data_IF_201054049478
#
_entry.id   IF_201054049478
#
_cell.length_a   1.000
_cell.length_b   1.000
_cell.length_c   1.000
_cell.angle_alpha   90.00
_cell.angle_beta   90.00
_cell.angle_gamma   90.00
#
_symmetry.space_group_name_H-M   'P 1'
#
loop_
_entity.id
_entity.type
_entity.pdbx_description
1 polymer ?
#
# COMPACT_ATOMS: atom_id res chain seq x y z
N UNK A 1 9.00 -3.05 1.08
CA UNK A 1 9.07 -2.74 2.03
C UNK A 1 7.53 -3.00 2.47
N UNK A 2 7.76 -3.33 4.14
CA UNK A 2 6.74 -3.74 5.62
C UNK A 2 6.73 -2.65 5.71
N UNK A 3 5.40 -1.62 5.97
CA UNK A 3 5.18 -0.96 6.99
C UNK A 3 4.47 -1.60 8.21
N UNK A 4 5.59 -1.29 9.13
CA UNK A 4 5.39 -1.77 10.49
C UNK A 4 4.60 -0.48 11.14
N UNK A 5 3.40 -0.33 12.51
CA UNK A 5 2.79 0.68 12.80
C UNK A 5 4.23 1.18 14.08
N UNK A 6 4.97 2.03 13.74
CA UNK A 6 6.02 2.16 14.70
C UNK A 6 5.35 3.04 16.22
N UNK A 7 4.32 3.30 16.40
CA UNK A 7 3.44 4.11 17.78
C UNK A 7 3.36 2.72 18.54
N UNK A 8 3.02 1.57 18.00
CA UNK A 8 3.28 0.06 18.54
C UNK A 8 4.80 -0.47 18.91
N UNK A 9 5.72 0.36 18.41
CA UNK A 9 7.13 -0.38 19.15
C UNK A 9 7.23 0.75 20.28
N UNK A 10 7.37 0.29 21.20
CA UNK A 10 8.12 0.66 22.64
C UNK A 10 9.63 0.39 23.43
N UNK A 11 10.42 0.89 21.97
CA UNK A 11 11.82 0.49 22.33
C UNK A 11 12.77 1.42 22.80
N UNK A 12 12.34 2.62 23.46
CA UNK A 12 13.25 4.00 23.42
C UNK A 12 14.03 3.53 24.82
N UNK A 13 15.33 4.26 24.91
CA UNK A 13 16.11 3.81 25.73
C UNK A 13 16.58 2.54 26.60
N UNK A 14 17.16 1.78 25.96
CA UNK A 14 17.58 0.18 26.38
C UNK A 14 18.98 -0.34 25.51
N UNK A 15 19.65 -0.90 26.40
CA UNK A 15 20.91 -1.40 25.60
C UNK A 15 20.33 -2.69 25.91
N UNK A 16 20.16 -3.35 24.76
CA UNK A 16 19.64 -4.62 24.39
C UNK A 16 20.99 -5.43 23.80
N UNK A 17 21.22 -6.78 24.60
CA UNK A 17 22.19 -8.00 24.36
C UNK A 17 21.48 -8.53 22.63
N UNK A 18 22.68 -9.25 22.02
CA UNK A 18 22.00 -9.95 21.36
C UNK A 18 21.11 -10.52 21.36
N UNK A 19 20.45 -11.58 22.24
CA UNK A 19 19.41 -12.31 22.62
C UNK A 19 17.77 -11.62 22.33
N UNK A 20 18.27 -10.69 23.42
CA UNK A 20 16.96 -9.33 23.02
C UNK A 20 16.91 -8.80 21.91
N UNK A 21 17.98 -8.52 21.05
CA UNK A 21 17.94 -8.07 19.54
C UNK A 21 17.50 -9.18 18.54
N UNK A 22 17.45 -10.33 18.89
CA UNK A 22 16.68 -11.18 18.24
C UNK A 22 15.61 -11.45 18.51
N UNK A 23 14.96 -11.24 19.77
CA UNK A 23 13.76 -11.43 20.02
C UNK A 23 12.74 -9.90 19.81
N UNK A 24 13.27 -8.84 19.56
CA UNK A 24 12.77 -8.05 18.97
C UNK A 24 12.72 -8.12 17.23
N UNK A 25 13.67 -8.39 16.34
CA UNK A 25 13.41 -8.76 15.26
C UNK A 25 12.38 -9.73 15.09
N UNK A 26 12.18 -10.92 15.80
CA UNK A 26 11.30 -11.89 15.75
C UNK A 26 10.05 -11.44 15.77
N UNK A 27 10.17 -10.41 17.06
CA UNK A 27 8.33 -9.83 17.59
C UNK A 27 8.21 -9.19 15.93
N UNK A 28 8.98 -8.03 15.37
CA UNK A 28 8.61 -7.14 14.34
C UNK A 28 8.07 -8.01 12.74
N UNK A 29 8.69 -9.24 12.55
CA UNK A 29 8.52 -10.18 11.79
C UNK A 29 7.24 -10.92 11.86
N UNK A 30 6.57 -10.92 13.34
CA UNK A 30 5.65 -11.59 13.25
C UNK A 30 4.35 -10.28 13.17
N UNK A 31 4.59 -9.16 13.52
CA UNK A 31 3.97 -8.01 12.56
C UNK A 31 3.04 -7.91 12.02
N UNK A 32 1.40 -7.94 12.05
CA UNK A 32 0.99 -7.84 11.23
C UNK A 32 0.91 -6.12 9.97
N UNK A 33 1.44 -6.59 8.80
CA UNK A 33 1.35 -5.54 7.67
C UNK A 33 0.59 -4.11 8.12
N UNK A 34 1.03 -2.93 8.53
CA UNK A 34 -0.25 -1.90 8.37
C UNK A 34 -0.43 -1.64 7.16
N UNK A 35 0.30 -1.98 5.92
CA UNK A 35 0.26 -1.42 4.37
C UNK A 35 0.92 -2.75 3.61
N UNK A 36 -0.39 -3.31 2.96
CA UNK A 36 -0.28 -4.36 2.06
C UNK A 36 -0.26 -3.54 0.61
N UNK A 37 0.92 -4.07 -0.34
CA UNK A 37 0.83 -3.06 -1.31
C UNK A 37 -0.32 -3.67 -2.70
N UNK A 38 -0.13 -5.26 -2.66
CA UNK A 38 -0.96 -5.87 -3.49
C UNK A 38 -2.67 -5.57 -2.59
N UNK A 39 -2.83 -5.66 -1.58
CA UNK A 39 -4.10 -5.15 -1.59
C UNK A 39 -4.60 -3.97 -1.60
N UNK A 40 -4.05 -3.12 -2.03
CA UNK A 40 -3.80 -1.28 -2.20
C UNK A 40 -4.10 -1.45 -3.50
N UNK A 41 -3.13 -2.42 -4.68
CA UNK A 41 -3.44 -2.46 -6.16
C UNK A 41 -4.49 -3.03 -6.67
N UNK A 42 -4.92 -3.95 -6.14
CA UNK A 42 -6.26 -4.52 -6.01
C UNK A 42 -7.44 -3.71 -5.71
N UNK A 43 -7.16 -3.13 -5.46
CA UNK A 43 -8.23 -1.87 -4.63
C UNK A 43 -8.82 -0.96 -5.47
N UNK A 44 -7.41 -0.24 -6.16
CA UNK A 44 -6.91 0.53 -7.14
C UNK A 44 -7.59 0.27 -8.69
N UNK A 45 -7.38 -1.02 -8.66
CA UNK A 45 -7.96 -1.86 -10.09
C UNK A 45 -8.99 -2.06 -10.14
N UNK A 46 -10.06 -2.51 -8.87
CA UNK A 46 -11.30 -2.51 -8.63
C UNK A 46 -12.35 -1.59 -8.94
N UNK A 47 -11.55 -0.06 -8.93
CA UNK A 47 -12.29 1.31 -9.29
C UNK A 47 -11.99 1.40 -10.63
N UNK A 48 -10.64 1.51 -11.08
CA UNK A 48 -10.52 1.49 -12.22
C UNK A 48 -11.57 0.43 -13.01
N UNK A 49 -11.90 -0.38 -12.94
CA UNK A 49 -12.47 -1.07 -13.63
C UNK A 49 -14.11 -0.82 -13.76
N UNK A 50 -14.76 -0.33 -12.05
CA UNK A 50 -15.80 0.16 -11.99
C UNK A 50 -15.75 1.57 -13.36
N UNK A 51 -14.63 2.64 -13.15
CA UNK A 51 -14.83 3.79 -14.21
C UNK A 51 -14.70 3.69 -15.63
N UNK A 52 -14.08 2.08 -16.01
CA UNK A 52 -13.96 1.80 -17.18
C UNK A 52 -15.50 1.34 -17.92
N UNK A 53 -16.10 0.50 -17.34
CA UNK A 53 -17.76 0.03 -16.81
C UNK A 53 -18.64 1.49 -17.50
N UNK A 54 -18.39 2.59 -16.58
CA UNK A 54 -19.69 3.31 -16.37
C UNK A 54 -19.16 4.42 -17.88
N UNK A 55 -17.69 4.52 -18.10
CA UNK A 55 -17.44 5.09 -19.41
C UNK A 55 -18.05 4.46 -20.60
N UNK A 56 -18.12 2.86 -20.87
CA UNK A 56 -19.25 2.17 -21.89
C UNK A 56 -19.93 2.30 -21.46
N UNK A 57 -20.76 2.29 -20.56
CA UNK A 57 -22.09 3.14 -20.54
C UNK A 57 -22.47 4.57 -21.05
N UNK A 58 -21.65 5.15 -21.44
CA UNK A 58 -21.88 6.85 -21.31
C UNK A 58 -23.09 7.38 -20.78
N UNK A 59 -22.58 7.15 -19.05
CA UNK A 59 -22.87 7.98 -18.19
C UNK A 59 -22.32 9.42 -18.44
N UNK A 60 -23.20 10.15 -17.35
CA UNK A 60 -23.45 11.62 -17.54
C UNK A 60 -21.83 11.85 -17.32
N UNK A 61 -20.88 11.27 -16.75
CA UNK A 61 -19.67 11.74 -16.47
C UNK A 61 -18.24 10.87 -17.45
N UNK A 62 -18.95 10.52 -18.50
CA UNK A 62 -18.09 9.68 -19.41
C UNK A 62 -16.46 10.15 -19.63
N UNK A 63 -16.19 11.84 -20.05
CA UNK A 63 -14.99 12.20 -19.80
C UNK A 63 -14.27 12.19 -18.77
N UNK A 64 -14.81 12.81 -17.54
CA UNK A 64 -14.45 12.53 -15.55
C UNK A 64 -14.06 11.22 -15.93
N UNK A 65 -14.39 9.87 -16.66
CA UNK A 65 -13.70 8.85 -16.35
C UNK A 65 -12.92 8.20 -16.81
N UNK A 66 -12.40 8.90 -18.04
CA UNK A 66 -11.09 9.06 -18.20
C UNK A 66 -9.91 9.45 -17.56
N UNK A 67 -10.08 10.59 -17.16
CA UNK A 67 -9.35 11.37 -15.92
C UNK A 67 -9.28 10.52 -15.06
N UNK A 68 -10.27 9.92 -14.57
CA UNK A 68 -9.79 8.83 -13.25
C UNK A 68 -9.56 7.79 -13.42
N UNK A 69 -9.89 7.63 -14.89
CA UNK A 69 -8.61 5.97 -14.87
C UNK A 69 -7.23 6.03 -14.86
N UNK A 70 -6.95 7.42 -15.70
CA UNK A 70 -5.95 7.96 -15.92
C UNK A 70 -4.74 8.32 -14.60
N UNK A 71 -5.61 8.57 -13.42
CA UNK A 71 -5.02 9.17 -12.04
C UNK A 71 -4.92 7.85 -11.37
N UNK A 72 -5.56 6.74 -11.89
CA UNK A 72 -5.56 5.33 -11.20
C UNK A 72 -4.59 4.57 -11.45
N UNK A 73 -4.18 4.53 -12.88
CA UNK A 73 -2.96 4.25 -13.45
C UNK A 73 -1.79 4.66 -13.21
N UNK A 74 -1.50 6.06 -12.69
CA UNK A 74 -0.43 6.98 -12.21
C UNK A 74 -0.50 6.37 -10.58
N UNK A 75 -1.40 6.48 -10.17
CA UNK A 75 -1.20 6.13 -8.56
C UNK A 75 -0.81 4.43 -8.53
N UNK A 76 -1.29 3.24 -9.54
CA UNK A 76 -0.67 1.93 -9.31
C UNK A 76 0.61 1.73 -9.67
N UNK A 77 1.56 2.94 -10.71
CA UNK A 77 3.03 2.91 -11.10
C UNK A 77 3.35 3.48 -9.82
N UNK A 78 3.36 4.61 -9.07
CA UNK A 78 3.79 4.94 -7.86
C UNK A 78 3.96 3.92 -6.74
N UNK A 79 2.51 3.32 -6.57
CA UNK A 79 2.29 2.44 -5.08
C UNK A 79 3.53 1.07 -5.85
N UNK A 80 3.58 0.93 -7.27
CA UNK A 80 4.45 -0.35 -7.15
C UNK A 80 6.15 0.32 -7.66
N UNK A 81 6.40 1.56 -8.11
CA UNK A 81 7.89 1.80 -8.12
C UNK A 81 8.35 2.52 -6.54
N UNK A 82 7.55 2.19 -5.88
CA UNK A 82 7.97 2.60 -4.40
C UNK A 82 8.46 0.99 -3.54
N UNK A 83 8.34 0.19 -4.57
CA UNK A 83 8.80 -1.58 -4.36
C UNK A 83 10.14 -1.31 -4.97
N UNK A 84 10.29 -1.33 -6.29
CA UNK A 84 11.70 -1.27 -7.04
C UNK A 84 13.03 -0.46 -6.78
N UNK A 85 12.51 0.65 -5.70
CA UNK A 85 13.36 1.79 -5.31
C UNK A 85 14.51 0.92 -4.10
N UNK A 86 13.80 -0.15 -3.32
CA UNK A 86 14.66 -1.01 -2.01
C UNK A 86 14.99 -2.16 -2.15
#
# INVERSE_FOLDING_TARGET
MRLIDADKLNFLEQHYNKSQMKAILDFLDAQPTAYDVDKVVKKLEERKSLYKRLQKLKDRDFIGYGYKIEAIDDAIEIVKENINHE
#
